data_IF_489149630549
#
_entry.id   IF_489149630549
#
_cell.length_a   1.000
_cell.length_b   1.000
_cell.length_c   1.000
_cell.angle_alpha   90.00
_cell.angle_beta   90.00
_cell.angle_gamma   90.00
#
_symmetry.space_group_name_H-M   'P 1'
#
loop_
_entity.id
_entity.type
_entity.pdbx_description
1 polymer ?
#
# COMPACT_ATOMS: atom_id res chain seq x y z
N UNK A 1 5.07 -37.45 -13.77
CA UNK A 1 6.28 -36.51 -14.63
C UNK A 1 6.34 -35.88 -12.74
N UNK A 2 7.91 -35.90 -12.76
CA UNK A 2 7.52 -34.74 -11.50
C UNK A 2 7.76 -33.67 -11.73
N UNK A 3 7.27 -32.23 -11.37
CA UNK A 3 7.34 -30.87 -11.74
C UNK A 3 8.82 -30.54 -12.22
N UNK A 4 9.94 -31.18 -11.82
CA UNK A 4 11.60 -30.60 -12.17
C UNK A 4 11.13 -31.23 -14.49
N UNK A 5 10.85 -32.42 -14.54
CA UNK A 5 10.82 -33.34 -15.35
C UNK A 5 9.86 -32.31 -16.66
N UNK A 6 8.96 -31.72 -15.83
CA UNK A 6 7.69 -30.94 -16.95
C UNK A 6 8.52 -29.84 -16.84
N UNK A 7 9.36 -29.19 -16.41
CA UNK A 7 9.91 -27.95 -16.96
C UNK A 7 10.94 -27.71 -17.46
N UNK A 8 11.88 -28.75 -17.79
CA UNK A 8 12.62 -28.53 -18.57
C UNK A 8 12.00 -29.28 -19.71
N UNK A 9 10.90 -30.12 -19.87
CA UNK A 9 10.08 -30.23 -20.69
C UNK A 9 9.93 -29.18 -21.94
N UNK A 10 8.94 -27.99 -20.94
CA UNK A 10 8.53 -26.96 -21.49
C UNK A 10 9.03 -25.18 -21.48
N UNK A 11 10.70 -25.50 -21.35
CA UNK A 11 11.14 -24.95 -20.94
C UNK A 11 10.76 -23.11 -20.96
N UNK A 12 10.09 -23.45 -19.85
CA UNK A 12 9.16 -22.14 -18.94
C UNK A 12 7.99 -21.63 -19.59
N UNK A 13 7.49 -21.83 -20.43
CA UNK A 13 6.61 -21.85 -21.07
C UNK A 13 5.21 -22.60 -20.38
N UNK A 14 4.64 -22.02 -19.81
CA UNK A 14 3.25 -22.26 -18.60
C UNK A 14 1.98 -22.15 -19.46
N UNK A 15 1.70 -21.13 -20.65
CA UNK A 15 0.68 -20.48 -20.43
C UNK A 15 -0.77 -21.48 -20.58
N UNK A 16 -1.78 -20.86 -20.12
CA UNK A 16 -2.86 -21.85 -20.28
C UNK A 16 -2.92 -23.41 -19.39
N UNK A 17 -2.31 -23.28 -18.74
CA UNK A 17 -1.89 -24.62 -17.97
C UNK A 17 -2.69 -24.89 -15.93
N UNK A 18 -3.19 -25.88 -15.79
CA UNK A 18 -3.61 -25.75 -14.58
C UNK A 18 -2.73 -26.14 -14.21
N UNK A 19 -2.35 -25.67 -13.59
CA UNK A 19 -1.14 -25.91 -12.24
C UNK A 19 -1.43 -25.05 -10.72
N UNK A 20 -2.83 -25.62 -10.33
CA UNK A 20 -3.58 -25.13 -8.95
C UNK A 20 -2.65 -25.99 -8.06
N UNK A 21 -2.21 -25.33 -6.76
CA UNK A 21 -2.15 -25.91 -6.03
C UNK A 21 -0.41 -26.35 -6.07
N UNK A 22 0.38 -26.26 -6.95
CA UNK A 22 1.42 -26.57 -7.54
C UNK A 22 2.62 -25.95 -6.89
N UNK A 23 3.95 -26.29 -6.59
CA UNK A 23 5.13 -25.39 -5.45
C UNK A 23 6.16 -25.24 -6.56
N UNK A 24 6.51 -24.39 -6.38
CA UNK A 24 7.38 -23.40 -7.36
C UNK A 24 8.49 -23.53 -6.32
N UNK A 25 8.42 -23.42 -5.22
CA UNK A 25 9.21 -23.04 -4.18
C UNK A 25 11.20 -22.79 -3.88
N UNK A 26 11.39 -21.78 -4.36
CA UNK A 26 12.76 -22.11 -4.31
C UNK A 26 13.55 -21.79 -5.63
N UNK A 27 12.88 -21.95 -6.72
CA UNK A 27 13.25 -22.41 -7.74
C UNK A 27 13.49 -20.46 -8.69
N UNK A 28 14.18 -20.55 -9.73
CA UNK A 28 14.77 -19.28 -10.70
C UNK A 28 13.97 -20.01 -12.06
N UNK A 29 12.57 -19.23 -11.63
CA UNK A 29 11.86 -18.95 -13.31
C UNK A 29 11.52 -17.52 -14.42
N UNK A 30 12.92 -17.34 -13.81
CA UNK A 30 12.84 -15.46 -14.43
C UNK A 30 12.80 -15.59 -16.03
N UNK A 31 11.60 -14.76 -16.63
CA UNK A 31 11.31 -14.80 -18.33
C UNK A 31 10.14 -15.65 -18.38
N UNK A 32 9.99 -16.46 -16.99
CA UNK A 32 8.87 -17.94 -17.53
C UNK A 32 7.69 -17.38 -18.01
N UNK A 33 6.60 -18.01 -18.64
CA UNK A 33 5.08 -17.70 -18.72
C UNK A 33 4.40 -18.31 -18.62
N UNK A 34 3.64 -17.94 -17.51
CA UNK A 34 2.58 -17.91 -16.92
C UNK A 34 1.28 -17.58 -17.34
N UNK A 35 1.06 -16.78 -18.31
CA UNK A 35 -0.16 -16.15 -19.06
C UNK A 35 -1.33 -17.05 -18.82
N UNK A 36 -2.19 -16.63 -18.07
CA UNK A 36 -3.72 -17.05 -18.90
C UNK A 36 -3.32 -18.77 -17.78
N UNK A 37 -2.52 -18.92 -17.10
CA UNK A 37 -2.07 -20.45 -16.47
C UNK A 37 -3.18 -20.05 -14.92
N UNK A 38 -4.15 -20.95 -14.89
CA UNK A 38 -4.63 -21.32 -13.49
C UNK A 38 -3.86 -22.02 -12.14
N UNK A 39 -2.87 -20.86 -11.63
CA UNK A 39 -1.94 -20.90 -10.38
C UNK A 39 -3.23 -20.62 -9.05
N UNK A 40 -4.38 -20.74 -8.83
CA UNK A 40 -5.11 -20.93 -7.62
C UNK A 40 -4.16 -21.79 -6.75
N UNK A 41 -3.98 -21.11 -5.21
CA UNK A 41 -3.54 -21.30 -4.22
C UNK A 41 -1.94 -22.05 -4.87
N UNK A 42 -1.12 -22.22 -6.04
CA UNK A 42 0.29 -21.80 -6.11
C UNK A 42 1.33 -21.43 -4.84
N UNK A 43 2.04 -22.22 -4.99
CA UNK A 43 3.16 -21.34 -4.35
C UNK A 43 4.77 -21.16 -4.68
N UNK A 44 5.11 -20.14 -4.57
CA UNK A 44 6.19 -19.28 -5.25
C UNK A 44 7.39 -18.87 -4.06
N UNK A 45 7.05 -19.26 -2.86
CA UNK A 45 7.81 -18.57 -2.03
C UNK A 45 9.30 -18.83 -2.05
N UNK A 46 10.45 -18.08 -2.17
CA UNK A 46 11.64 -17.92 -2.13
C UNK A 46 12.33 -18.19 -3.31
N UNK A 47 11.22 -17.83 -4.13
CA UNK A 47 11.43 -18.40 -5.93
C UNK A 47 12.06 -16.76 -6.81
N UNK A 48 12.91 -16.69 -7.68
CA UNK A 48 13.43 -15.55 -8.19
C UNK A 48 12.61 -15.77 -9.95
N UNK A 49 11.67 -14.70 -10.14
CA UNK A 49 10.64 -14.43 -11.03
C UNK A 49 11.15 -13.23 -11.85
N UNK A 50 11.99 -13.00 -12.19
CA UNK A 50 12.65 -11.92 -12.82
C UNK A 50 12.10 -11.49 -14.06
N UNK A 51 11.33 -10.65 -14.67
CA UNK A 51 10.58 -10.26 -15.58
C UNK A 51 9.39 -11.41 -16.28
N UNK A 52 9.06 -12.41 -15.11
CA UNK A 52 8.22 -13.31 -15.35
C UNK A 52 6.92 -12.69 -15.66
N UNK A 53 6.16 -13.64 -16.94
CA UNK A 53 4.95 -13.27 -17.26
C UNK A 53 3.33 -14.12 -16.27
N UNK A 54 2.69 -13.32 -15.99
CA UNK A 54 1.49 -13.82 -15.22
C UNK A 54 0.14 -13.15 -16.07
N UNK A 55 0.38 -12.70 -16.93
CA UNK A 55 -1.21 -11.43 -17.31
C UNK A 55 -2.15 -12.80 -17.82
N UNK A 56 -2.84 -12.47 -16.88
CA UNK A 56 -4.55 -12.70 -17.27
C UNK A 56 -4.11 -13.84 -16.28
N UNK A 57 -3.83 -14.49 -15.30
CA UNK A 57 -3.07 -15.76 -14.77
C UNK A 57 -3.94 -15.30 -13.78
N UNK A 58 -5.42 -16.69 -12.62
CA UNK A 58 -5.75 -17.42 -11.71
C UNK A 58 -4.64 -17.23 -10.63
N UNK A 59 -4.27 -16.42 -9.71
CA UNK A 59 -3.25 -16.14 -8.72
C UNK A 59 -3.84 -16.30 -7.42
N UNK A 60 -5.38 -16.38 -7.46
CA UNK A 60 -6.25 -16.26 -6.58
C UNK A 60 -5.55 -17.45 -4.96
N UNK A 61 -5.27 -17.25 -3.97
CA UNK A 61 -4.85 -17.69 -2.65
C UNK A 61 -3.24 -17.94 -3.13
N UNK A 62 -2.60 -17.58 -3.60
CA UNK A 62 -1.47 -17.80 -4.20
C UNK A 62 -0.39 -17.30 -3.14
N UNK A 63 1.18 -17.99 -3.16
CA UNK A 63 1.56 -17.40 -1.93
C UNK A 63 2.75 -17.18 -2.71
N UNK A 64 3.11 -15.64 -2.73
CA UNK A 64 4.16 -15.20 -3.15
C UNK A 64 5.09 -14.57 -2.12
N UNK A 65 5.07 -15.12 -0.63
CA UNK A 65 6.24 -14.47 0.14
C UNK A 65 7.76 -14.73 -0.39
N UNK A 66 8.87 -14.12 0.36
CA UNK A 66 10.21 -13.71 -0.11
C UNK A 66 10.53 -13.58 -1.59
N UNK A 67 10.10 -13.59 -2.52
CA UNK A 67 10.09 -13.81 -4.16
C UNK A 67 10.99 -12.51 -4.23
N UNK A 68 11.84 -12.46 -5.32
CA UNK A 68 12.43 -11.60 -6.13
C UNK A 68 11.50 -11.57 -7.84
N UNK A 69 10.52 -10.38 -7.61
CA UNK A 69 9.57 -10.86 -8.95
C UNK A 69 9.80 -9.25 -9.73
N UNK A 70 11.25 -8.46 -9.83
CA UNK A 70 11.49 -7.50 -10.27
C UNK A 70 11.11 -7.07 -12.02
N UNK A 71 10.06 -6.17 -12.44
CA UNK A 71 9.44 -6.54 -13.54
C UNK A 71 8.65 -7.27 -14.26
N UNK A 72 7.90 -8.54 -13.24
CA UNK A 72 7.26 -9.02 -13.68
C UNK A 72 6.11 -8.28 -14.13
N UNK A 73 5.33 -9.10 -14.79
CA UNK A 73 4.08 -8.66 -15.15
C UNK A 73 2.94 -9.53 -14.49
N UNK A 74 1.74 -8.97 -13.87
CA UNK A 74 0.79 -9.47 -13.37
C UNK A 74 -0.62 -8.26 -14.16
N UNK A 75 -0.19 -8.21 -14.94
CA UNK A 75 -1.55 -7.41 -15.28
C UNK A 75 -3.11 -8.39 -15.58
N UNK A 76 -3.96 -7.78 -15.46
CA UNK A 76 -5.34 -8.38 -15.56
C UNK A 76 -5.11 -9.97 -14.81
N UNK A 77 -4.53 -10.28 -13.67
CA UNK A 77 -4.82 -11.45 -12.66
C UNK A 77 -5.92 -11.31 -11.96
N UNK A 78 -6.38 -12.15 -11.69
CA UNK A 78 -6.98 -12.65 -10.37
C UNK A 78 -6.07 -12.77 -9.13
N UNK A 79 -5.70 -11.86 -8.43
CA UNK A 79 -4.33 -11.76 -7.20
C UNK A 79 -5.67 -11.93 -5.80
N UNK A 80 -6.55 -11.91 -5.80
CA UNK A 80 -7.69 -11.69 -4.60
C UNK A 80 -7.12 -12.67 -3.84
N UNK A 81 -6.59 -12.43 -2.48
CA UNK A 81 -6.39 -13.13 -1.18
C UNK A 81 -4.78 -13.93 -1.56
N UNK A 82 -4.35 -12.98 -2.42
CA UNK A 82 -3.11 -13.47 -2.55
C UNK A 82 -1.67 -12.74 -1.84
N UNK A 83 -0.24 -13.76 -1.21
CA UNK A 83 0.12 -13.11 -0.20
C UNK A 83 2.00 -12.85 -1.18
N UNK A 84 2.03 -11.24 -1.10
CA UNK A 84 3.16 -11.09 -1.82
C UNK A 84 4.47 -10.22 -0.26
N UNK A 85 4.37 -11.11 0.80
CA UNK A 85 5.01 -11.04 1.94
C UNK A 85 6.40 -10.77 2.16
N UNK A 86 6.92 -9.32 1.84
CA UNK A 86 8.38 -9.04 1.64
C UNK A 86 9.16 -9.51 0.21
N UNK A 87 7.63 -9.52 -0.63
CA UNK A 87 8.04 -9.61 -1.90
C UNK A 87 9.38 -8.43 -2.61
N UNK A 88 10.25 -8.67 -3.43
CA UNK A 88 10.53 -7.66 -4.05
C UNK A 88 9.42 -7.34 -5.57
N UNK A 89 9.14 -6.03 -5.53
CA UNK A 89 8.37 -5.93 -6.72
C UNK A 89 8.43 -4.90 -7.54
N UNK A 90 9.50 -4.45 -7.25
CA UNK A 90 10.24 -3.27 -7.63
C UNK A 90 9.82 -3.37 -9.24
N UNK A 91 9.18 -2.14 -10.54
CA UNK A 91 9.29 -1.89 -11.41
C UNK A 91 7.87 -3.02 -11.88
N UNK A 92 7.13 -3.82 -10.97
CA UNK A 92 6.65 -4.79 -11.53
C UNK A 92 4.91 -4.27 -12.00
N UNK A 93 4.17 -5.22 -12.78
CA UNK A 93 2.96 -4.44 -13.22
C UNK A 93 1.75 -4.72 -12.95
N UNK A 94 0.46 -4.32 -12.31
CA UNK A 94 -0.32 -5.13 -11.97
C UNK A 94 -1.71 -4.61 -12.64
N UNK A 95 -1.19 -3.60 -14.25
CA UNK A 95 -2.49 -3.09 -14.37
C UNK A 95 -3.69 -4.12 -14.92
N UNK A 96 -4.99 -3.25 -14.08
CA UNK A 96 -6.04 -4.37 -13.89
C UNK A 96 -6.08 -5.51 -13.06
N UNK A 97 -5.79 -5.56 -12.97
CA UNK A 97 -5.71 -6.44 -11.45
C UNK A 97 -6.56 -6.28 -10.33
N UNK A 98 -7.46 -7.66 -10.18
CA UNK A 98 -7.84 -8.10 -9.05
C UNK A 98 -7.49 -8.37 -7.85
N UNK A 99 -6.69 -6.96 -7.12
CA UNK A 99 -5.93 -7.11 -5.25
C UNK A 99 -7.08 -7.32 -4.21
N UNK A 100 -8.24 -7.34 -4.38
CA UNK A 100 -8.95 -7.41 -3.46
C UNK A 100 -8.46 -8.42 -2.01
N UNK A 101 -8.76 -8.39 -0.96
CA UNK A 101 -7.66 -8.73 0.31
C UNK A 101 -6.75 -9.32 0.09
N UNK A 102 -6.09 -8.73 -1.00
CA UNK A 102 -4.30 -9.62 -0.95
C UNK A 102 -3.19 -8.58 0.05
N UNK A 103 -2.28 -9.23 0.24
CA UNK A 103 -1.20 -8.42 1.10
C UNK A 103 0.05 -8.03 0.48
N UNK A 104 0.35 -7.15 0.72
CA UNK A 104 2.07 -6.45 0.12
C UNK A 104 2.46 -5.71 1.68
N UNK A 105 2.42 -6.82 2.52
CA UNK A 105 3.02 -6.13 3.96
C UNK A 105 4.23 -6.35 3.88
N UNK A 106 5.38 -5.21 3.89
CA UNK A 106 6.98 -5.44 4.08
C UNK A 106 7.23 -5.93 2.69
N UNK A 107 6.64 -5.53 1.70
CA UNK A 107 7.33 -5.41 -0.19
C UNK A 107 7.55 -4.20 -0.37
N UNK A 108 8.44 -4.64 -1.39
CA UNK A 108 8.67 -3.56 -2.15
C UNK A 108 8.29 -3.35 -3.30
N UNK A 109 7.34 -2.11 -3.41
CA UNK A 109 6.38 -1.74 -4.89
C UNK A 109 7.03 -0.82 -5.39
N UNK A 110 8.50 -0.37 -5.15
CA UNK A 110 8.86 0.87 -6.66
C UNK A 110 9.29 1.16 -7.59
N UNK A 111 8.36 2.19 -8.54
CA UNK A 111 7.82 2.15 -9.51
C UNK A 111 6.87 0.83 -10.04
N UNK A 112 6.37 0.24 -9.13
CA UNK A 112 5.16 -0.22 -9.58
C UNK A 112 3.98 -0.33 -10.08
N UNK A 113 3.53 -0.62 -11.20
CA UNK A 113 2.27 -0.06 -11.85
C UNK A 113 0.46 -0.27 -11.01
N UNK A 114 0.02 0.29 -10.43
CA UNK A 114 -0.99 -0.31 -10.10
C UNK A 114 -2.37 0.41 -10.30
N UNK A 115 -2.22 1.06 -12.04
CA UNK A 115 -3.65 1.78 -12.72
C UNK A 115 -4.76 0.28 -12.65
N UNK A 116 -5.67 1.32 -12.65
CA UNK A 116 -7.19 0.41 -12.58
C UNK A 116 -7.19 -0.94 -11.93
N UNK A 117 -6.06 -1.18 -10.69
CA UNK A 117 -6.46 -2.37 -10.13
C UNK A 117 -7.57 -2.05 -8.68
N UNK A 118 -8.23 -3.07 -8.84
CA UNK A 118 -8.67 -3.45 -7.31
C UNK A 118 -8.07 -3.33 -6.07
N UNK A 119 -7.61 -2.55 -5.06
CA UNK A 119 -7.80 -2.87 -4.07
C UNK A 119 -7.79 -2.61 -2.83
N UNK A 120 -9.53 -2.43 -3.09
CA UNK A 120 -10.51 -2.08 -1.96
C UNK A 120 -9.87 -2.56 -0.16
N UNK A 121 -9.40 -3.87 -0.14
CA UNK A 121 -9.00 -4.74 1.04
C UNK A 121 -7.95 -4.88 0.91
N UNK A 122 -6.88 -4.58 0.40
CA UNK A 122 -5.80 -5.06 -0.18
C UNK A 122 -4.28 -4.21 1.36
N UNK A 123 -3.68 -4.78 1.72
CA UNK A 123 -2.68 -4.49 3.09
C UNK A 123 -1.69 -4.14 2.48
N UNK A 124 -1.15 -3.39 2.94
CA UNK A 124 -0.01 -2.11 2.86
C UNK A 124 1.07 -1.88 4.02
N UNK A 125 0.94 -2.69 4.76
CA UNK A 125 1.94 -2.90 6.07
C UNK A 125 3.69 -2.68 5.85
N UNK A 126 3.97 -1.67 6.24
CA UNK A 126 5.83 -1.53 5.77
C UNK A 126 6.24 -1.75 4.15
N UNK A 127 5.13 -1.41 3.15
CA UNK A 127 5.44 -1.82 1.56
C UNK A 127 6.36 -0.65 1.63
N UNK A 128 7.05 -0.67 0.69
CA UNK A 128 7.76 0.37 0.05
C UNK A 128 7.06 0.65 -1.45
N UNK A 129 7.53 1.86 -1.67
CA UNK A 129 6.88 2.33 -3.46
C UNK A 129 5.06 2.84 -3.60
N UNK A 130 4.44 2.52 -2.75
CA UNK A 130 3.05 2.95 -3.03
C UNK A 130 2.85 4.33 -1.87
N UNK A 131 2.83 5.47 -2.73
CA UNK A 131 2.14 7.05 -2.31
C UNK A 131 1.30 7.15 -2.50
N UNK A 132 0.47 7.52 -1.89
CA UNK A 132 -0.77 8.50 -2.14
C UNK A 132 -0.38 9.87 -3.00
N UNK A 133 -1.44 9.93 -3.96
CA UNK A 133 -1.23 11.10 -4.98
C UNK A 133 -1.63 12.77 -3.83
N UNK A 134 -0.89 13.07 -3.54
CA UNK A 134 -1.99 14.66 -2.78
C UNK A 134 -1.80 15.77 -4.03
N UNK A 135 -2.78 16.00 -3.84
CA UNK A 135 -3.49 16.79 -4.84
C UNK A 135 -2.83 18.30 -4.74
N UNK A 136 -2.38 18.63 -5.69
CA UNK A 136 -1.07 19.89 -5.65
C UNK A 136 -1.85 21.43 -6.25
N UNK A 137 -3.25 20.91 -6.11
CA UNK A 137 -3.96 22.94 -7.04
C UNK A 137 -5.39 22.55 -5.65
N UNK A 138 -5.92 23.72 -5.65
CA UNK A 138 -6.73 24.08 -4.66
C UNK A 138 -7.03 23.50 -3.20
N UNK A 139 -8.17 23.90 -2.69
CA UNK A 139 -7.91 23.31 -1.16
C UNK A 139 -8.58 22.32 -1.08
N UNK A 140 -8.75 21.74 -0.62
CA UNK A 140 -9.56 19.81 -0.24
C UNK A 140 -9.34 19.66 1.31
N UNK A 141 -10.20 18.60 1.92
CA UNK A 141 -10.87 17.73 3.27
C UNK A 141 -9.70 16.66 2.95
N UNK A 142 -8.58 16.98 4.00
CA UNK A 142 -8.56 15.19 4.72
C UNK A 142 -8.27 14.78 5.63
N UNK A 143 -8.04 13.64 6.35
CA UNK A 143 -8.46 13.29 7.57
C UNK A 143 -6.81 13.08 8.72
N UNK A 144 -6.78 13.53 9.69
CA UNK A 144 -5.39 12.95 10.55
C UNK A 144 -6.16 12.37 12.10
N UNK A 145 -5.13 11.68 12.74
CA UNK A 145 -5.73 11.01 13.77
C UNK A 145 -4.72 12.08 14.79
N UNK A 146 -5.60 12.29 15.92
CA UNK A 146 -4.78 12.61 17.15
C UNK A 146 -5.34 12.13 18.56
N UNK A 147 -4.50 12.41 19.39
CA UNK A 147 -4.79 11.87 20.73
C UNK A 147 -5.08 13.16 21.80
N UNK A 148 -5.90 12.48 22.55
CA UNK A 148 -6.36 13.85 24.12
C UNK A 148 -5.81 13.47 25.35
N UNK A 149 -5.52 13.47 26.07
CA UNK A 149 -5.03 13.80 27.42
C UNK A 149 -4.76 12.22 27.59
N UNK A 150 -5.83 11.68 27.62
CA UNK A 150 -6.00 10.51 28.36
C UNK A 150 -5.19 9.42 27.29
N UNK A 151 -4.99 9.92 26.13
CA UNK A 151 -4.26 8.92 24.96
C UNK A 151 -5.20 8.76 24.22
N UNK A 152 -6.57 8.97 24.37
CA UNK A 152 -7.94 8.42 23.20
C UNK A 152 -7.74 8.91 21.81
N UNK A 153 -8.04 7.89 21.13
CA UNK A 153 -7.88 8.20 19.23
C UNK A 153 -8.73 9.17 19.14
N UNK A 154 -8.56 10.48 18.41
CA UNK A 154 -10.00 11.21 17.91
C UNK A 154 -9.37 11.60 16.36
N UNK A 155 -10.35 11.04 15.53
CA UNK A 155 -10.49 11.34 13.70
C UNK A 155 -10.26 13.31 14.23
N UNK A 156 -9.80 13.56 13.53
CA UNK A 156 -9.77 15.07 12.73
C UNK A 156 -9.63 15.46 11.33
N UNK A 157 -10.80 15.86 11.37
CA UNK A 157 -10.86 17.06 9.58
C UNK A 157 -10.01 17.71 9.54
N UNK A 158 -9.49 17.76 8.58
CA UNK A 158 -8.67 19.40 8.46
C UNK A 158 -8.51 19.08 7.36
N UNK A 159 -8.26 21.03 6.56
CA UNK A 159 -8.51 21.22 5.22
C UNK A 159 -6.98 22.00 4.92
N UNK A 160 -7.01 21.12 3.60
CA UNK A 160 -5.22 21.56 3.38
C UNK A 160 -5.62 22.97 2.17
N UNK A 161 -4.89 23.91 2.55
CA UNK A 161 -4.85 25.26 1.67
C UNK A 161 -4.65 25.02 0.32
N UNK A 162 -5.07 26.04 -0.55
CA UNK A 162 -4.55 26.05 -1.93
C UNK A 162 -2.88 26.42 -2.20
N UNK A 163 -2.48 27.14 -0.97
CA UNK A 163 -1.15 27.85 -1.11
C UNK A 163 -0.31 27.32 -0.33
N UNK A 164 -0.72 26.03 0.32
CA UNK A 164 -0.16 25.58 1.67
C UNK A 164 0.90 24.36 0.64
N UNK A 165 2.23 24.41 0.81
CA UNK A 165 3.22 23.49 0.67
C UNK A 165 2.78 21.97 0.91
N UNK A 166 2.70 20.94 0.24
CA UNK A 166 2.15 19.66 0.02
C UNK A 166 3.11 18.92 -0.49
N UNK A 167 2.86 17.44 -0.26
CA UNK A 167 3.57 16.62 -1.02
C UNK A 167 3.03 15.32 -0.42
N UNK A 168 3.02 14.26 -1.35
CA UNK A 168 2.88 13.05 -1.08
C UNK A 168 3.95 12.57 -0.14
N UNK A 169 3.70 11.83 0.65
CA UNK A 169 4.89 10.98 1.62
C UNK A 169 5.32 10.06 1.30
N UNK A 170 6.17 9.15 1.87
CA UNK A 170 6.80 7.80 1.74
C UNK A 170 5.64 6.49 2.06
N UNK A 171 4.67 6.59 2.34
CA UNK A 171 3.75 5.78 3.19
C UNK A 171 2.47 6.75 2.39
N UNK A 172 1.39 5.66 2.84
CA UNK A 172 -0.14 5.89 2.20
C UNK A 172 -0.37 7.52 2.77
N UNK A 173 0.15 8.28 3.75
CA UNK A 173 0.21 9.70 4.02
C UNK A 173 0.64 10.59 3.11
N UNK A 174 -0.11 11.52 2.99
CA UNK A 174 0.34 12.86 2.42
C UNK A 174 0.73 13.70 4.04
N UNK A 175 1.68 14.78 3.56
CA UNK A 175 2.41 15.85 4.36
C UNK A 175 2.12 17.05 3.79
N UNK A 176 1.68 18.09 4.66
CA UNK A 176 1.28 19.66 4.53
C UNK A 176 2.48 19.95 5.32
N UNK A 177 2.43 21.36 4.88
CA UNK A 177 3.60 22.14 6.02
C UNK A 177 2.10 23.08 6.85
N UNK A 178 0.94 23.44 6.07
CA UNK A 178 -0.40 23.49 7.37
C UNK A 178 -1.18 22.99 6.95
N UNK A 179 -2.33 22.90 8.08
CA UNK A 179 -3.17 22.49 8.03
C UNK A 179 -4.13 23.00 9.10
N UNK A 180 -5.48 23.10 8.61
CA UNK A 180 -6.95 23.87 8.82
C UNK A 180 -7.81 23.10 10.09
N UNK A 181 -8.01 23.09 11.52
CA UNK A 181 -8.72 21.95 11.65
C UNK A 181 -9.95 22.34 11.87
N UNK A 182 -10.47 21.60 10.90
CA UNK A 182 -12.13 22.00 10.55
C UNK A 182 -12.90 21.31 12.18
N UNK A 183 -12.75 19.83 12.58
CA UNK A 183 -12.97 19.22 13.73
C UNK A 183 -12.74 18.17 14.22
N UNK A 184 -13.53 17.90 15.32
CA UNK A 184 -12.34 17.15 15.87
C UNK A 184 -13.38 15.81 16.67
N UNK A 185 -12.96 14.69 16.60
CA UNK A 185 -14.40 13.72 16.99
C UNK A 185 -13.88 12.46 17.58
N UNK A 186 -13.87 11.87 18.82
CA UNK A 186 -13.28 11.03 19.50
C UNK A 186 -13.97 9.96 19.48
N UNK A 187 -13.33 8.93 18.99
CA UNK A 187 -13.56 7.58 18.34
C UNK A 187 -14.23 6.87 19.06
N UNK A 188 -14.03 6.88 20.53
CA UNK A 188 -14.62 6.14 21.40
C UNK A 188 -15.55 7.03 22.35
N UNK A 189 -16.69 6.00 23.05
CA UNK A 189 -17.47 7.11 23.78
C UNK A 189 -16.93 8.29 24.92
N UNK A 190 -17.44 9.03 24.60
CA UNK A 190 -16.78 10.36 25.32
C UNK A 190 -17.64 11.46 25.01
N UNK A 191 -16.68 13.01 25.21
CA UNK A 191 -17.09 14.31 24.59
C UNK A 191 -16.06 14.22 23.70
N UNK A 192 -16.23 14.73 22.91
CA UNK A 192 -15.15 15.54 21.71
C UNK A 192 -14.43 16.65 22.60
N UNK A 193 -12.97 16.53 22.46
CA UNK A 193 -12.04 17.73 22.86
C UNK A 193 -12.27 18.57 21.69
N UNK A 194 -11.68 19.66 22.25
CA UNK A 194 -11.59 20.72 21.52
C UNK A 194 -10.29 20.99 21.25
N UNK A 195 -9.17 20.23 21.50
CA UNK A 195 -7.76 20.34 21.61
C UNK A 195 -7.25 18.94 21.50
N UNK A 196 -6.82 18.08 20.75
CA UNK A 196 -5.31 16.93 20.76
C UNK A 196 -4.43 17.26 19.48
N UNK A 197 -3.49 16.04 20.82
CA UNK A 197 -2.02 16.00 20.23
C UNK A 197 -1.95 15.37 18.77
N UNK A 198 -1.26 15.34 17.66
CA UNK A 198 -1.42 14.69 16.68
C UNK A 198 -0.41 13.62 17.28
N UNK A 199 -0.80 12.73 16.48
CA UNK A 199 -0.46 11.12 16.79
C UNK A 199 0.89 10.53 16.70
N UNK A 200 1.66 10.25 17.49
CA UNK A 200 3.28 10.42 17.35
C UNK A 200 4.00 11.34 16.46
N UNK A 201 3.56 12.68 16.79
CA UNK A 201 3.95 14.04 16.73
C UNK A 201 3.99 14.95 17.75
N UNK A 202 4.85 16.07 17.76
CA UNK A 202 4.67 17.35 18.58
C UNK A 202 3.47 18.13 18.63
N UNK A 203 2.63 18.03 17.86
CA UNK A 203 1.70 19.03 17.27
C UNK A 203 0.39 19.45 18.01
N UNK A 204 0.22 20.23 18.46
CA UNK A 204 -1.34 20.44 18.94
C UNK A 204 -2.14 21.24 17.45
N UNK A 205 -3.54 20.14 17.85
CA UNK A 205 -4.45 20.39 16.67
C UNK A 205 -5.21 20.95 17.78
N UNK A 206 -5.94 22.20 17.89
CA UNK A 206 -6.97 23.41 18.19
C UNK A 206 -8.18 23.14 17.03
N UNK A 207 -9.21 22.55 17.69
CA UNK A 207 -10.58 23.18 16.58
C UNK A 207 -10.87 24.79 15.48
N UNK A 208 -10.97 24.50 14.95
CA UNK A 208 -10.96 25.90 14.19
C UNK A 208 -9.91 26.56 13.56
N UNK A 209 -8.57 26.47 14.48
CA UNK A 209 -7.47 26.84 14.51
C UNK A 209 -6.31 25.72 13.46
N UNK A 210 -5.61 26.58 13.06
CA UNK A 210 -4.17 26.40 12.34
C UNK A 210 -3.57 26.20 12.85
N UNK A 211 -2.47 24.95 12.29
CA UNK A 211 -1.40 24.14 13.12
C UNK A 211 -0.44 24.70 11.37
N UNK A 212 0.98 24.90 11.93
CA UNK A 212 2.29 24.88 10.66
C UNK A 212 3.50 24.19 11.42
N UNK A 213 4.01 23.66 10.59
CA UNK A 213 5.20 23.26 10.38
C UNK A 213 5.94 24.19 10.12
N UNK A 214 7.09 24.74 10.94
CA UNK A 214 7.96 26.32 10.05
C UNK A 214 9.06 25.00 9.69
N UNK A 215 9.15 23.96 9.62
CA UNK A 215 10.54 23.09 9.15
C UNK A 215 10.48 22.18 8.22
N UNK A 216 8.92 22.63 7.38
CA UNK A 216 8.45 21.46 6.58
C UNK A 216 9.36 21.51 5.13
N UNK A 217 9.83 20.33 4.63
CA UNK A 217 11.11 20.04 4.13
C UNK A 217 10.18 19.27 2.94
N UNK A 218 9.92 19.76 1.26
CA UNK A 218 9.08 19.50 0.06
C UNK A 218 10.12 18.24 -0.40
N UNK A 219 11.41 17.89 0.16
CA UNK A 219 11.89 16.90 -0.56
C UNK A 219 11.88 15.36 0.63
N UNK A 220 10.95 14.58 0.37
CA UNK A 220 10.11 13.77 1.25
C UNK A 220 11.65 12.77 1.38
N UNK A 221 12.53 12.90 0.52
CA UNK A 221 13.94 12.33 0.97
C UNK A 221 14.67 12.42 2.13
N UNK A 222 14.66 13.63 2.66
CA UNK A 222 15.81 14.88 2.71
C UNK A 222 14.99 14.56 4.77
N UNK A 223 14.05 13.84 4.83
CA UNK A 223 13.25 14.37 6.62
C UNK A 223 13.34 13.26 7.43
N UNK A 224 13.69 14.50 8.19
CA UNK A 224 13.40 13.30 9.42
C UNK A 224 11.84 13.73 10.86
N UNK A 225 11.16 12.98 9.87
CA UNK A 225 10.06 12.31 11.12
C UNK A 225 8.66 13.76 11.45
N UNK A 226 9.07 15.04 11.52
CA UNK A 226 8.47 15.64 12.18
C UNK A 226 6.92 16.26 11.35
N UNK A 227 6.76 16.11 10.35
CA UNK A 227 5.73 17.01 9.64
C UNK A 227 4.52 16.65 9.56
N UNK A 228 3.68 17.66 9.40
CA UNK A 228 2.03 17.06 10.25
C UNK A 228 1.40 16.34 8.52
N UNK A 229 0.94 15.40 8.93
CA UNK A 229 0.56 14.24 8.25
C UNK A 229 -0.73 13.92 7.98
N UNK A 230 -1.56 13.61 6.98
CA UNK A 230 -3.02 13.29 6.69
C UNK A 230 -3.07 12.22 5.58
N UNK A 231 -4.22 11.88 5.74
CA UNK A 231 -4.80 11.09 4.95
C UNK A 231 -5.84 11.59 3.54
N UNK A 232 -5.94 11.12 2.72
CA UNK A 232 -6.62 11.92 1.64
C UNK A 232 -7.97 11.12 1.54
N UNK A 233 -8.59 10.37 2.37
CA UNK A 233 -10.11 9.73 2.65
C UNK A 233 -10.24 9.41 4.11
N UNK A 234 -11.40 9.84 4.98
CA UNK A 234 -11.61 8.87 6.22
C UNK A 234 -11.80 7.52 5.92
N UNK A 235 -12.44 7.02 5.85
CA UNK A 235 -11.64 5.50 5.40
C UNK A 235 -10.20 4.96 5.94
N UNK A 236 -9.48 5.61 5.10
CA UNK A 236 -8.21 5.65 5.60
C UNK A 236 -7.43 5.46 6.62
N UNK A 237 -7.77 6.80 7.29
CA UNK A 237 -7.50 7.67 8.56
C UNK A 237 -8.31 6.55 9.61
N UNK A 238 -9.46 6.38 9.38
CA UNK A 238 -10.19 5.05 10.58
C UNK A 238 -9.42 3.85 10.01
N UNK A 239 -9.03 3.34 9.17
CA UNK A 239 -8.42 2.00 9.26
C UNK A 239 -6.93 1.78 9.73
N UNK A 240 -6.61 2.90 10.14
CA UNK A 240 -5.16 3.25 10.70
C UNK A 240 -5.73 3.38 12.33
N UNK A 241 -6.34 3.81 12.60
CA UNK A 241 -6.54 4.42 14.21
C UNK A 241 -7.27 2.42 14.40
N UNK A 242 -8.10 1.66 13.84
CA UNK A 242 -8.57 0.61 14.02
C UNK A 242 -7.23 -0.55 14.39
N UNK A 243 -6.30 -0.47 13.67
CA UNK A 243 -5.25 -1.13 14.27
C UNK A 243 -4.81 -1.67 15.25
N UNK A 244 -5.14 -1.34 16.21
CA UNK A 244 -4.99 -0.82 18.09
C UNK A 244 -5.95 -1.15 18.41
N UNK A 245 -7.13 -1.77 18.22
CA UNK A 245 -8.14 -2.17 18.97
C UNK A 245 -8.12 -3.72 19.00
#
# INVERSE_FOLDING_TARGET
>A
MKQEELKEALKEDFTNMDLRGWSFKGQNLSGANFSNADLEGACFIDTVLVSTNFEGANLKNADFSCVNAWSANFNETNCKDTVFLSANLTEASFEGADLDCASFAQANLTEANLQDTNIIAAEFDNTVGVFPVCPTHDSFIGWTIGEDEEGNECLVEVSIPTWAQRSSGTTRKCRAEILYIESIERLKDGYDPIEVTLKNRNYILTENDVVRDNDYEVDRFKVSSTDLYFWISKEEALAHARKHI
#
